data_IF_354953225917
#
_entry.id   IF_354953225917
#
_cell.length_a   1.000
_cell.length_b   1.000
_cell.length_c   1.000
_cell.angle_alpha   90.00
_cell.angle_beta   90.00
_cell.angle_gamma   90.00
#
_symmetry.space_group_name_H-M   'P 1'
#
loop_
_entity.id
_entity.type
_entity.pdbx_description
1 polymer ?
#
# COMPACT_ATOMS: atom_id res chain seq x y z
N UNK A 1 -11.50 13.29 23.61
CA UNK A 1 -10.01 12.77 23.16
C UNK A 1 -9.95 11.08 23.63
N UNK A 2 -9.61 10.26 23.31
CA UNK A 2 -9.66 9.02 24.15
C UNK A 2 -7.97 9.08 24.05
N UNK A 3 -7.34 9.18 25.70
CA UNK A 3 -6.23 9.26 25.99
C UNK A 3 -4.93 7.67 25.52
N UNK A 4 -5.67 6.72 24.52
CA UNK A 4 -5.21 5.89 24.04
C UNK A 4 -4.57 6.31 22.26
N UNK A 5 -5.10 7.15 21.70
CA UNK A 5 -5.39 7.28 20.32
C UNK A 5 -4.32 8.27 20.14
N UNK A 6 -3.53 7.24 19.02
CA UNK A 6 -1.90 7.77 18.56
C UNK A 6 -2.32 9.12 17.45
N UNK A 7 -1.45 9.78 17.32
CA UNK A 7 -1.61 11.33 16.97
C UNK A 7 -2.11 11.20 15.06
N UNK A 8 -0.95 10.48 14.64
CA UNK A 8 -1.49 9.93 13.13
C UNK A 8 -3.16 9.27 13.40
N UNK A 9 -3.09 8.53 14.27
CA UNK A 9 -4.78 7.85 14.30
C UNK A 9 -5.66 8.85 14.16
N UNK A 10 -5.87 10.13 15.21
CA UNK A 10 -6.87 11.22 15.54
C UNK A 10 -6.51 12.14 14.57
N UNK A 11 -5.46 12.32 13.26
CA UNK A 11 -5.63 13.38 12.41
C UNK A 11 -6.26 12.17 11.13
N UNK A 12 -6.50 10.92 11.01
CA UNK A 12 -6.43 10.34 9.83
C UNK A 12 -8.03 10.03 10.15
N UNK A 13 -8.37 9.95 11.23
CA UNK A 13 -9.99 9.74 11.52
C UNK A 13 -11.24 10.61 11.26
N UNK A 14 -10.21 12.28 11.87
CA UNK A 14 -10.68 13.23 11.63
C UNK A 14 -11.28 13.73 9.94
N UNK A 15 -9.64 13.00 9.67
CA UNK A 15 -9.38 13.59 7.39
C UNK A 15 -11.01 13.02 7.01
N UNK A 16 -11.27 11.24 7.57
CA UNK A 16 -12.74 10.25 6.84
C UNK A 16 -13.84 10.80 7.45
N UNK A 17 -13.80 10.99 8.86
CA UNK A 17 -14.98 11.93 9.35
C UNK A 17 -15.58 12.69 8.63
N UNK A 18 -14.98 13.58 8.12
CA UNK A 18 -15.58 15.02 7.65
C UNK A 18 -15.42 15.56 5.91
N UNK A 19 -14.39 14.39 5.34
CA UNK A 19 -14.23 14.38 4.30
C UNK A 19 -15.60 14.52 3.44
N UNK A 20 -15.20 14.46 2.11
CA UNK A 20 -16.69 13.88 1.10
C UNK A 20 -16.48 12.13 1.03
N UNK A 21 -17.35 11.89 0.59
CA UNK A 21 -17.90 10.59 0.38
C UNK A 21 -16.46 9.77 -0.10
N UNK A 22 -15.83 8.61 0.41
CA UNK A 22 -15.09 8.12 -0.24
C UNK A 22 -14.70 7.64 -1.72
N UNK A 23 -14.13 7.73 -2.87
CA UNK A 23 -13.99 7.19 -4.29
C UNK A 23 -13.04 5.82 -4.16
N UNK A 24 -14.25 4.90 -3.86
CA UNK A 24 -13.64 3.33 -3.91
C UNK A 24 -13.07 3.21 -5.21
N UNK A 25 -12.65 4.24 -6.55
CA UNK A 25 -11.94 4.04 -7.77
C UNK A 25 -10.73 3.38 -7.31
N UNK A 26 -10.14 2.42 -7.82
CA UNK A 26 -8.88 1.66 -7.84
C UNK A 26 -7.75 2.33 -8.00
N UNK A 27 -6.76 2.80 -7.50
CA UNK A 27 -5.43 3.18 -7.92
C UNK A 27 -4.77 2.47 -8.66
N UNK A 28 -4.60 3.17 -9.94
CA UNK A 28 -3.91 2.64 -11.12
C UNK A 28 -2.63 1.94 -11.10
N UNK A 29 -1.74 2.15 -10.16
CA UNK A 29 -1.27 1.35 -9.84
C UNK A 29 -1.42 -0.27 -9.51
N UNK A 30 -2.20 -0.04 -8.58
CA UNK A 30 -3.22 -1.50 -7.87
C UNK A 30 -3.58 -2.53 -9.36
N UNK A 31 -4.03 -1.63 -10.57
CA UNK A 31 -4.67 -2.07 -11.42
C UNK A 31 -3.54 -2.65 -11.81
N UNK A 32 -2.25 -1.84 -12.48
CA UNK A 32 -1.56 -2.58 -13.38
C UNK A 32 -0.77 -3.85 -12.36
N UNK A 33 -0.80 -3.94 -11.16
CA UNK A 33 -0.09 -4.81 -10.22
C UNK A 33 -0.95 -6.18 -10.60
N UNK A 34 -1.77 -5.58 -10.22
CA UNK A 34 -3.63 -7.13 -10.57
C UNK A 34 -2.85 -7.97 -12.05
N UNK A 35 -2.91 -6.96 -12.91
CA UNK A 35 -2.49 -7.76 -14.17
C UNK A 35 -1.52 -8.24 -14.76
N UNK A 36 -0.21 -8.60 -13.76
CA UNK A 36 1.25 -9.00 -13.73
C UNK A 36 1.00 -10.22 -14.07
N UNK A 37 0.21 -11.16 -13.57
CA UNK A 37 0.29 -12.62 -13.38
C UNK A 37 0.27 -13.17 -12.24
N UNK A 38 -0.30 -12.63 -10.90
CA UNK A 38 0.43 -12.89 -9.81
C UNK A 38 0.29 -14.45 -9.17
N UNK A 39 1.33 -15.15 -8.37
CA UNK A 39 1.12 -16.24 -7.84
C UNK A 39 -0.40 -16.36 -7.18
N UNK A 40 -0.83 -17.73 -6.68
CA UNK A 40 -1.44 -18.16 -5.81
C UNK A 40 -1.09 -17.09 -4.31
N UNK A 41 -2.20 -16.54 -3.88
CA UNK A 41 -1.60 -16.08 -2.65
C UNK A 41 -2.87 -14.80 -2.25
N UNK A 42 -2.75 -14.43 -1.20
CA UNK A 42 -3.60 -12.69 -0.39
C UNK A 42 -3.01 -11.83 -1.53
N UNK A 43 -3.45 -10.63 -1.03
CA UNK A 43 -3.22 -9.19 -1.04
C UNK A 43 -2.93 -9.07 0.15
N UNK A 44 -2.19 -7.58 0.39
CA UNK A 44 -1.70 -7.10 1.11
C UNK A 44 -1.97 -5.67 1.03
N UNK A 45 -2.36 -4.52 1.29
CA UNK A 45 -2.90 -3.51 0.97
C UNK A 45 -2.50 -2.44 2.64
N UNK A 46 -1.28 -2.07 2.36
CA UNK A 46 -0.85 -0.63 3.72
C UNK A 46 -0.81 0.86 3.50
N UNK A 47 -1.26 0.97 4.58
CA UNK A 47 -1.85 2.23 4.80
C UNK A 47 -2.91 2.33 4.15
N UNK A 48 -3.74 1.93 3.52
CA UNK A 48 -5.25 1.40 2.80
C UNK A 48 -6.05 2.40 2.84
N UNK A 49 -6.74 3.23 3.66
CA UNK A 49 -7.58 4.15 4.09
C UNK A 49 -8.79 3.43 3.29
N UNK A 50 -9.64 4.27 2.80
CA UNK A 50 -11.36 3.50 1.95
C UNK A 50 -10.74 3.01 1.09
N UNK A 51 -10.42 1.89 0.97
CA UNK A 51 -9.33 1.44 -0.83
C UNK A 51 -9.92 0.70 -0.89
N UNK A 52 -10.67 1.46 -2.67
CA UNK A 52 -10.72 1.13 -3.41
C UNK A 52 -9.67 -0.06 -4.47
N UNK A 53 -8.36 -0.15 -4.55
CA UNK A 53 -7.54 -0.83 -4.73
C UNK A 53 -7.98 -2.24 -3.70
N UNK A 54 -8.08 -2.50 -2.18
CA UNK A 54 -8.24 -3.57 -1.71
C UNK A 54 -9.98 -4.40 -2.40
N UNK A 55 -10.48 -3.50 -2.86
CA UNK A 55 -12.02 -3.98 -3.14
C UNK A 55 -11.61 -4.56 -4.72
N UNK A 56 -11.28 -4.03 -6.13
CA UNK A 56 -10.34 -4.47 -7.24
C UNK A 56 -9.48 -5.87 -6.97
N UNK A 57 -8.80 -6.31 -5.96
CA UNK A 57 -8.32 -7.58 -5.63
C UNK A 57 -9.06 -8.47 -5.16
N UNK A 58 -10.52 -7.88 -4.43
CA UNK A 58 -11.24 -8.60 -3.90
C UNK A 58 -12.42 -9.22 -5.13
N UNK A 59 -12.63 -8.08 -5.86
CA UNK A 59 -13.10 -8.55 -6.97
C UNK A 59 -12.59 -9.66 -8.17
N UNK A 60 -11.10 -9.43 -8.62
CA UNK A 60 -10.10 -10.79 -8.95
C UNK A 60 -9.88 -12.20 -7.95
N UNK A 61 -10.79 -12.43 -7.01
CA UNK A 61 -10.90 -13.17 -6.27
C UNK A 61 -10.00 -13.68 -5.28
N UNK A 62 -9.05 -12.16 -4.97
CA UNK A 62 -8.13 -12.64 -3.98
C UNK A 62 -8.37 -11.91 -2.58
N UNK A 63 -8.19 -12.48 -2.34
CA UNK A 63 -7.97 -12.54 -0.26
C UNK A 63 -7.22 -10.87 0.10
N UNK A 64 -7.65 -10.37 0.99
CA UNK A 64 -7.11 -8.82 1.29
C UNK A 64 -7.15 -8.77 2.83
N UNK A 65 -6.06 -8.37 2.96
CA UNK A 65 -5.69 -8.13 4.06
C UNK A 65 -5.39 -6.25 4.18
N UNK A 66 -6.13 -5.36 4.45
CA UNK A 66 -6.27 -4.05 4.54
C UNK A 66 -5.70 -3.58 5.97
N UNK A 67 -4.44 -2.77 5.84
CA UNK A 67 -4.30 -2.36 7.13
C UNK A 67 -4.08 -0.79 7.12
N UNK A 68 -4.89 -0.11 8.23
CA UNK A 68 -4.68 0.97 8.29
C UNK A 68 -4.52 1.81 9.77
N UNK A 69 -4.47 2.71 10.35
CA UNK A 69 -4.33 3.15 11.64
C UNK A 69 -5.53 3.51 11.64
N UNK A 70 -6.85 4.01 11.12
CA UNK A 70 -7.45 5.03 11.07
C UNK A 70 -8.73 4.18 10.86
N UNK A 71 -9.18 3.70 11.94
CA UNK A 71 -10.77 3.07 12.35
C UNK A 71 -12.04 3.50 11.67
N UNK A 72 -12.08 4.67 11.02
CA UNK A 72 -12.61 5.29 10.92
C UNK A 72 -13.08 4.68 9.01
N UNK A 73 -11.65 4.65 8.46
CA UNK A 73 -11.15 4.49 7.17
C UNK A 73 -11.76 3.14 7.43
N UNK A 74 -11.33 1.83 7.73
CA UNK A 74 -11.44 0.52 7.74
C UNK A 74 -13.03 0.31 7.90
N UNK A 75 -13.72 1.39 8.89
CA UNK A 75 -15.53 0.84 8.84
C UNK A 75 -15.97 1.00 7.22
N UNK A 76 -15.91 2.63 6.93
CA UNK A 76 -16.09 2.46 5.08
C UNK A 76 -15.82 1.92 4.38
N UNK A 77 -14.05 1.07 4.47
CA UNK A 77 -14.24 0.32 3.36
C UNK A 77 -14.67 -1.23 3.86
N UNK A 78 -15.03 -1.85 5.20
CA UNK A 78 -15.75 -2.70 5.26
C UNK A 78 -17.25 -2.71 4.92
N UNK A 79 -18.02 -1.57 5.28
CA UNK A 79 -19.18 -1.28 5.03
C UNK A 79 -19.84 -1.56 3.58
N UNK A 80 -18.66 -1.01 2.24
CA UNK A 80 -18.15 -0.70 1.04
C UNK A 80 -18.40 -2.25 0.41
N UNK A 81 -17.14 -3.30 1.04
CA UNK A 81 -16.95 -4.72 0.73
C UNK A 81 -18.54 -5.60 1.26
N UNK A 82 -19.05 -4.82 2.11
CA UNK A 82 -20.14 -5.77 2.72
C UNK A 82 -21.22 -5.70 1.55
N UNK A 83 -21.28 -4.26 0.33
CA UNK A 83 -22.38 -3.64 -0.07
C UNK A 83 -22.05 -4.29 -1.52
N UNK A 84 -20.74 -4.41 -1.97
CA UNK A 84 -20.65 -5.53 -2.96
C UNK A 84 -20.35 -7.26 -2.68
N UNK A 85 -20.63 -7.61 -1.78
CA UNK A 85 -20.59 -8.50 -1.60
C UNK A 85 -19.48 -9.44 -1.39
N UNK A 86 -17.96 -8.55 -0.90
CA UNK A 86 -16.84 -8.89 -1.10
C UNK A 86 -16.60 -9.10 0.80
N UNK A 87 -17.16 -9.23 1.57
CA UNK A 87 -16.95 -8.81 3.26
C UNK A 87 -16.28 -10.33 3.51
N UNK A 88 -16.42 -11.22 2.60
CA UNK A 88 -15.62 -12.54 3.05
C UNK A 88 -14.28 -12.93 2.52
N UNK A 89 -14.10 -11.69 1.47
CA UNK A 89 -12.29 -11.41 0.72
C UNK A 89 -11.73 -10.27 1.55
N UNK A 90 -12.57 -8.94 2.15
CA UNK A 90 -11.47 -8.63 2.77
C UNK A 90 -11.77 -8.35 4.17
N UNK A 91 -10.56 -8.27 4.45
CA UNK A 91 -9.67 -8.53 6.02
C UNK A 91 -9.22 -7.14 6.87
N UNK A 92 -9.97 -6.53 6.92
CA UNK A 92 -9.84 -4.74 7.61
C UNK A 92 -8.70 -4.98 8.81
N UNK A 93 -7.67 -4.46 9.16
CA UNK A 93 -6.87 -4.55 9.89
C UNK A 93 -6.83 -3.13 10.55
N UNK A 94 -7.27 -2.98 11.69
CA UNK A 94 -6.46 -1.91 12.36
C UNK A 94 -5.51 -1.96 13.28
N UNK A 95 -4.24 -1.29 12.57
CA UNK A 95 -2.53 -0.78 12.92
C UNK A 95 -2.07 0.35 12.61
N UNK A 96 -1.33 -0.06 13.37
CA UNK A 96 -0.02 1.04 13.13
C UNK A 96 0.97 0.42 12.47
N UNK A 97 1.46 0.71 11.53
CA UNK A 97 2.88 0.28 10.60
C UNK A 97 3.86 0.46 11.25
N UNK A 98 4.15 1.90 12.40
CA UNK A 98 5.56 1.84 13.14
C UNK A 98 5.96 0.68 13.57
N UNK A 99 4.24 0.02 14.43
CA UNK A 99 5.15 -1.55 14.71
C UNK A 99 4.31 -2.75 14.24
N UNK A 100 3.19 -2.43 13.22
CA UNK A 100 2.70 -3.88 12.86
C UNK A 100 3.46 -4.09 11.76
N UNK A 101 3.47 -5.77 11.60
CA UNK A 101 4.50 -5.96 10.53
C UNK A 101 3.76 -7.32 10.10
N UNK A 102 4.02 -7.47 8.69
CA UNK A 102 3.13 -8.78 7.81
C UNK A 102 4.17 -9.55 8.19
N UNK A 103 3.92 -10.94 7.92
CA UNK A 103 4.23 -12.26 7.95
C UNK A 103 5.22 -12.06 6.96
N UNK A 104 6.42 -12.81 6.71
CA UNK A 104 7.46 -13.06 5.40
C UNK A 104 7.07 -13.77 4.63
N UNK A 105 6.93 -13.54 3.10
CA UNK A 105 6.76 -14.16 1.85
C UNK A 105 5.43 -14.83 2.36
N UNK A 106 4.67 -14.08 2.26
CA UNK A 106 3.04 -14.55 2.40
C UNK A 106 1.85 -13.83 1.85
N UNK A 107 2.20 -13.04 0.69
CA UNK A 107 1.33 -12.00 0.03
C UNK A 107 1.94 -12.37 -1.59
N UNK A 108 1.00 -12.45 -2.46
CA UNK A 108 1.30 -12.34 -3.81
C UNK A 108 1.38 -10.79 -4.43
N UNK A 109 0.45 -10.24 -3.75
CA UNK A 109 0.53 -8.59 -4.21
C UNK A 109 0.80 -7.84 -2.61
N UNK A 110 2.15 -7.04 -2.42
CA UNK A 110 2.02 -5.83 -1.02
C UNK A 110 2.07 -4.66 -2.23
N UNK A 111 0.81 -3.75 -1.48
CA UNK A 111 0.54 -2.60 -2.07
C UNK A 111 0.43 -1.43 -1.20
N UNK A 112 1.45 -0.42 -1.42
CA UNK A 112 1.29 0.99 -0.79
C UNK A 112 0.99 2.09 -1.62
N UNK A 113 0.20 2.75 -1.26
CA UNK A 113 0.23 4.32 -2.24
C UNK A 113 0.20 5.48 -1.38
N UNK A 114 1.15 6.19 -1.13
CA UNK A 114 0.70 7.72 -0.63
C UNK A 114 1.06 7.45 0.75
N UNK A 115 2.14 6.54 1.42
CA UNK A 115 2.79 6.50 2.57
C UNK A 115 4.21 5.84 2.22
N UNK A 116 5.39 6.62 3.42
CA UNK A 116 6.29 6.19 3.46
C UNK A 116 7.27 5.86 4.25
N UNK A 117 7.80 5.14 4.90
CA UNK A 117 8.64 4.54 5.60
C UNK A 117 9.24 3.53 4.89
N UNK A 118 10.97 3.83 5.73
CA UNK A 118 11.97 2.64 5.07
C UNK A 118 11.67 1.23 5.93
N UNK A 119 11.86 1.44 6.74
CA UNK A 119 11.43 -0.16 7.71
C UNK A 119 9.98 -0.88 7.40
N UNK A 120 9.25 -0.19 7.02
CA UNK A 120 7.93 -0.42 6.51
C UNK A 120 8.16 -1.09 5.39
N UNK A 121 8.74 -0.26 3.93
CA UNK A 121 8.94 -0.62 3.20
C UNK A 121 9.99 -2.06 2.95
N UNK A 122 11.11 -2.43 3.42
CA UNK A 122 11.72 -3.45 4.20
C UNK A 122 11.06 -4.79 4.42
N UNK A 123 9.99 -4.25 5.16
CA UNK A 123 9.34 -5.65 5.70
C UNK A 123 8.27 -5.99 4.41
N UNK A 124 7.49 -4.96 3.58
CA UNK A 124 6.66 -5.14 2.70
C UNK A 124 7.38 -5.75 1.28
N UNK A 125 8.42 -5.71 1.35
CA UNK A 125 9.39 -6.82 0.41
C UNK A 125 9.80 -8.28 1.03
N UNK A 126 9.77 -7.97 2.31
CA UNK A 126 10.50 -9.51 2.77
C UNK A 126 8.93 -10.14 2.99
N UNK A 127 7.52 -9.86 2.87
CA UNK A 127 6.12 -10.19 3.26
C UNK A 127 5.71 -10.67 1.79
N UNK A 128 6.42 -10.05 0.53
CA UNK A 128 6.41 -10.47 -0.88
C UNK A 128 6.69 -11.77 -1.03
N UNK A 129 5.60 -12.94 -1.25
CA UNK A 129 6.21 -14.26 -2.04
C UNK A 129 7.14 -14.56 -3.09
N UNK A 130 7.84 -15.18 -3.29
CA UNK A 130 8.87 -15.42 -4.63
C UNK A 130 7.61 -15.58 -5.83
N UNK A 131 8.04 -14.93 -6.74
CA UNK A 131 7.25 -14.85 -8.15
C UNK A 131 5.96 -13.47 -7.36
N UNK A 132 5.78 -12.84 -6.18
CA UNK A 132 4.96 -11.72 -6.53
C UNK A 132 5.20 -10.36 -6.50
N UNK A 133 4.56 -9.62 -6.28
CA UNK A 133 5.14 -7.99 -6.63
C UNK A 133 4.78 -7.32 -5.28
N UNK A 134 5.69 -6.67 -5.93
CA UNK A 134 5.57 -5.30 -4.60
C UNK A 134 4.98 -3.85 -5.37
N UNK A 135 4.16 -2.88 -4.99
CA UNK A 135 3.78 -2.47 -5.76
C UNK A 135 3.68 -0.61 -4.75
N UNK A 136 4.40 0.13 -4.96
CA UNK A 136 4.49 1.04 -3.81
C UNK A 136 4.52 2.99 -4.52
N UNK A 137 4.22 3.24 -4.00
CA UNK A 137 4.22 4.84 -4.70
C UNK A 137 4.30 5.88 -3.32
N UNK A 138 4.96 6.63 -3.13
CA UNK A 138 4.74 7.87 -2.43
C UNK A 138 5.76 8.92 -2.92
N UNK A 139 5.27 10.23 -1.85
CA UNK A 139 5.87 11.39 -2.23
C UNK A 139 7.37 11.57 -2.42
N UNK A 140 7.71 12.50 -3.43
CA UNK A 140 9.40 12.81 -3.32
C UNK A 140 9.65 14.12 -2.68
N UNK A 141 10.26 14.27 -2.78
CA UNK A 141 11.33 15.22 -2.05
C UNK A 141 10.75 16.90 -2.41
N UNK A 142 10.27 16.68 -4.05
CA UNK A 142 9.75 17.59 -4.59
C UNK A 142 8.28 18.22 -4.50
N UNK A 143 7.89 16.85 -3.32
CA UNK A 143 6.18 17.24 -3.66
C UNK A 143 6.50 18.59 -2.06
N UNK A 144 7.50 18.55 -1.85
CA UNK A 144 7.20 19.80 -0.55
C UNK A 144 7.44 21.08 -1.40
N UNK A 145 7.53 21.62 -2.52
CA UNK A 145 7.43 22.51 -3.14
C UNK A 145 6.39 23.22 -2.65
N UNK A 146 4.97 22.60 -2.98
CA UNK A 146 3.48 22.89 -3.22
C UNK A 146 3.10 22.18 -1.35
N UNK A 147 3.34 21.75 -0.62
CA UNK A 147 3.24 20.86 0.43
C UNK A 147 4.58 20.86 1.39
N UNK A 148 4.95 22.72 1.94
CA UNK A 148 5.97 22.69 2.78
C UNK A 148 5.90 22.20 3.65
N UNK A 149 4.80 21.71 4.56
CA UNK A 149 4.62 20.92 5.39
C UNK A 149 4.60 19.36 5.64
N UNK A 150 4.36 19.16 4.61
CA UNK A 150 4.91 17.43 4.20
C UNK A 150 6.22 17.38 5.07
N UNK A 151 6.21 16.19 5.92
CA UNK A 151 7.77 16.25 6.88
C UNK A 151 8.34 14.86 5.57
N UNK A 152 9.46 15.78 5.74
CA UNK A 152 10.75 15.40 5.22
C UNK A 152 11.07 13.59 4.78
N UNK A 153 10.59 13.22 6.33
CA UNK A 153 11.28 11.81 5.82
C UNK A 153 9.75 10.88 5.49
N UNK A 154 8.52 11.56 5.31
CA UNK A 154 7.45 11.21 4.60
C UNK A 154 8.00 10.98 3.21
N UNK A 155 8.86 11.58 2.45
CA UNK A 155 9.16 11.96 1.27
C UNK A 155 10.29 10.52 0.73
N UNK A 156 10.52 10.46 -0.40
CA UNK A 156 11.50 9.10 -1.06
C UNK A 156 13.10 10.05 -1.14
N UNK A 157 13.96 9.67 -0.80
CA UNK A 157 14.98 9.84 -1.25
C UNK A 157 15.12 9.93 -3.16
N UNK A 158 16.52 10.74 -3.32
CA UNK A 158 17.11 10.21 -4.60
C UNK A 158 17.24 8.59 -4.79
N UNK A 159 17.06 8.17 -6.01
CA UNK A 159 17.08 6.58 -5.76
C UNK A 159 16.26 5.68 -5.37
N UNK A 160 15.38 6.22 -4.34
CA UNK A 160 14.47 5.51 -3.43
C UNK A 160 12.95 5.62 -4.37
N UNK A 161 12.07 4.73 -4.09
CA UNK A 161 12.35 3.30 -3.20
C UNK A 161 13.17 2.23 -4.26
N UNK A 162 13.43 2.53 -5.10
CA UNK A 162 14.58 1.28 -5.85
C UNK A 162 15.82 0.41 -5.18
N UNK A 163 16.56 1.71 -4.94
CA UNK A 163 17.65 1.21 -4.07
C UNK A 163 17.86 0.51 -3.14
N UNK A 164 16.40 0.49 -2.40
CA UNK A 164 16.59 -0.19 -1.09
C UNK A 164 15.66 -1.68 -1.47
N UNK A 165 15.67 -2.05 -2.29
CA UNK A 165 15.02 -3.63 -2.62
C UNK A 165 16.02 -4.99 -2.09
N UNK A 166 15.75 -5.86 -1.40
CA UNK A 166 16.72 -6.76 -2.03
C UNK A 166 16.78 -7.26 -3.08
N UNK A 167 18.34 -7.98 -3.26
CA UNK A 167 18.93 -8.35 -4.68
C UNK A 167 18.23 -9.21 -5.68
N UNK A 168 16.91 -10.35 -4.94
CA UNK A 168 16.24 -11.36 -5.05
C UNK A 168 14.86 -10.30 -5.98
N UNK A 169 15.03 -8.78 -6.25
CA UNK A 169 13.92 -8.23 -7.07
C UNK A 169 14.52 -7.94 -8.19
N UNK A 170 13.30 -7.79 -8.72
CA UNK A 170 13.50 -7.33 -10.93
C UNK A 170 12.39 -5.92 -10.90
N UNK A 171 13.28 -5.08 -10.81
CA UNK A 171 12.43 -3.59 -11.27
C UNK A 171 11.77 -3.50 -12.36
N UNK A 172 10.60 -3.92 -12.73
CA UNK A 172 9.56 -3.79 -13.75
C UNK A 172 9.17 -2.15 -13.87
N UNK A 173 9.04 -1.28 -13.51
CA UNK A 173 8.67 0.22 -13.17
C UNK A 173 8.95 0.63 -12.23
N UNK A 174 9.85 1.84 -12.30
CA UNK A 174 10.79 3.14 -11.35
C UNK A 174 10.39 4.17 -12.37
N UNK A 175 9.28 4.76 -11.65
CA UNK A 175 9.16 6.62 -12.71
C UNK A 175 8.50 7.11 -11.79
N UNK A 176 8.58 8.90 -11.89
CA UNK A 176 7.95 9.77 -11.65
C UNK A 176 6.42 9.37 -12.24
N UNK A 177 5.15 9.62 -11.08
CA UNK A 177 3.67 9.14 -11.86
C UNK A 177 3.16 11.04 -12.77
N UNK A 178 3.86 11.87 -12.22
CA UNK A 178 4.06 12.78 -12.93
C UNK A 178 5.06 13.46 -13.31
N UNK A 179 5.73 13.35 -14.86
CA UNK A 179 6.90 13.67 -15.20
C UNK A 179 7.41 15.53 -15.53
N UNK A 180 6.65 16.44 -15.36
CA UNK A 180 6.85 17.79 -14.93
C UNK A 180 7.14 17.91 -13.50
N UNK A 181 6.22 17.08 -12.39
CA UNK A 181 6.80 18.21 -11.90
C UNK A 181 7.46 16.80 -10.28
N UNK A 182 7.39 15.53 -10.84
CA UNK A 182 8.28 14.58 -10.18
C UNK A 182 7.77 14.60 -8.28
N UNK A 183 6.37 15.15 -8.47
CA UNK A 183 5.92 14.76 -6.97
C UNK A 183 5.77 13.78 -6.26
N UNK A 184 5.52 12.66 -7.05
CA UNK A 184 5.17 11.23 -6.65
C UNK A 184 6.09 10.38 -7.72
N UNK A 185 6.62 9.46 -6.83
CA UNK A 185 7.38 8.19 -7.49
C UNK A 185 6.53 7.00 -7.65
N UNK A 186 6.39 6.00 -8.17
CA UNK A 186 5.99 4.75 -8.24
C UNK A 186 6.90 3.56 -9.08
N UNK A 187 6.75 2.82 -8.15
CA UNK A 187 7.78 1.22 -7.74
C UNK A 187 6.95 -0.03 -8.16
N UNK A 188 6.92 -0.94 -9.32
CA UNK A 188 6.50 -2.27 -9.36
C UNK A 188 7.73 -2.97 -9.61
N UNK A 189 7.62 -4.16 -8.74
CA UNK A 189 9.41 -4.87 -8.48
C UNK A 189 8.42 -6.17 -8.56
N UNK A 190 9.38 -7.57 -9.14
CA UNK A 190 8.71 -8.48 -8.69
C UNK A 190 9.78 -9.27 -8.10
N UNK A 191 9.36 -9.95 -7.19
CA UNK A 191 10.26 -10.71 -6.48
C UNK A 191 10.93 -11.92 -7.17
N UNK A 192 12.42 -12.53 -7.46
CA UNK A 192 12.59 -13.73 -8.11
C UNK A 192 12.07 -14.85 -7.87
N UNK A 193 11.14 -15.55 -8.64
CA UNK A 193 10.62 -16.88 -7.88
C UNK A 193 12.07 -17.70 -7.66
N UNK A 194 12.07 -18.83 -6.45
CA UNK A 194 12.94 -20.11 -5.88
C UNK A 194 13.59 -20.67 -7.53
N UNK A 195 14.66 -20.42 -7.50
CA UNK A 195 14.57 -21.92 -9.18
C UNK A 195 14.77 -22.97 -8.14
N UNK A 196 13.16 -23.96 -8.56
CA UNK A 196 13.38 -25.01 -8.54
C UNK A 196 14.73 -25.83 -8.88
N UNK A 197 14.88 -26.58 -7.40
CA UNK A 197 16.63 -27.10 -7.82
C UNK A 197 15.84 -28.19 -8.26
N UNK A 198 15.98 -28.93 -9.23
CA UNK A 198 16.13 -29.98 -10.03
C UNK A 198 17.19 -30.69 -9.48
#
# INVERSE_FOLDING_TARGET
>A
MDPLEQPDQARWNARYATGDAPSFTPHPLAVAALGLGLPAGPVLDLACGPSGSALAAAEAGRRVTAVDVSDVALRLLAAEAARRGLGGLVSPVHGDLAVWRPAPASYALVLCTGYWDTAVFGAAAQATLPGGVLAWQAFTQAARLDRPQLPPDWCLRPGEPASLLPADYDVLVDKPTDRERGRMRQLLARRVAARSAD
#
